data_IF_600478761405
#
_entry.id   IF_600478761405
#
_cell.length_a   1.000
_cell.length_b   1.000
_cell.length_c   1.000
_cell.angle_alpha   90.00
_cell.angle_beta   90.00
_cell.angle_gamma   90.00
#
_symmetry.space_group_name_H-M   'P 1'
#
loop_
_entity.id
_entity.type
_entity.pdbx_description
1 polymer ?
#
# COMPACT_ATOMS: atom_id res chain seq x y z
N UNK A 1 -34.20 -3.50 79.30
CA UNK A 1 -34.04 -2.52 78.65
C UNK A 1 -32.71 -1.84 78.05
N UNK A 2 -31.58 -1.85 78.80
CA UNK A 2 -30.91 -0.93 77.82
C UNK A 2 -29.80 -1.52 76.91
N UNK A 3 -30.22 -2.86 76.36
CA UNK A 3 -29.68 -3.74 75.55
C UNK A 3 -30.73 -3.70 74.03
N UNK A 4 -31.73 -3.62 74.44
CA UNK A 4 -33.19 -3.40 73.56
C UNK A 4 -32.91 -2.18 72.99
N UNK A 5 -32.84 -1.10 73.89
CA UNK A 5 -32.26 0.69 72.97
C UNK A 5 -30.89 0.25 72.22
N UNK A 6 -30.08 -0.05 72.84
CA UNK A 6 -28.70 -0.78 71.80
C UNK A 6 -28.96 -0.95 70.62
N UNK A 7 -30.22 -2.12 70.53
CA UNK A 7 -30.10 -2.61 69.07
C UNK A 7 -30.95 -2.11 68.33
N UNK A 8 -31.81 -1.69 69.21
CA UNK A 8 -32.96 -0.40 68.22
C UNK A 8 -31.74 0.82 67.68
N UNK A 9 -31.19 1.25 68.19
CA UNK A 9 -30.57 2.34 67.63
C UNK A 9 -29.52 1.82 66.67
N UNK A 10 -28.53 0.42 66.62
CA UNK A 10 -27.84 -0.03 65.77
C UNK A 10 -28.38 -0.38 64.68
N UNK A 11 -29.74 -0.85 64.61
CA UNK A 11 -30.83 -1.09 63.78
C UNK A 11 -30.84 0.18 62.98
N UNK A 12 -31.53 1.53 63.68
CA UNK A 12 -31.72 2.46 63.13
C UNK A 12 -30.45 3.24 62.33
N UNK A 13 -29.09 3.10 62.74
CA UNK A 13 -27.60 3.31 62.02
C UNK A 13 -27.36 2.77 60.95
N UNK A 14 -27.93 1.59 61.19
CA UNK A 14 -27.73 0.39 59.88
C UNK A 14 -28.57 0.67 58.89
N UNK A 15 -30.11 1.41 58.85
CA UNK A 15 -31.00 1.81 57.83
C UNK A 15 -30.98 3.14 57.42
N UNK A 16 -29.78 3.76 58.29
CA UNK A 16 -29.05 5.09 57.58
C UNK A 16 -28.37 5.05 56.43
N UNK A 17 -27.55 3.93 57.10
CA UNK A 17 -26.48 3.35 56.22
C UNK A 17 -27.15 2.60 54.03
N UNK A 18 -28.05 2.47 54.43
CA UNK A 18 -28.83 1.70 53.40
C UNK A 18 -29.98 2.32 52.97
N UNK A 19 -30.04 3.89 53.17
CA UNK A 19 -30.57 4.51 52.36
C UNK A 19 -29.94 5.94 51.51
N UNK A 20 -29.87 6.00 50.30
CA UNK A 20 -29.63 7.06 49.21
C UNK A 20 -28.49 6.71 48.48
N UNK A 21 -28.40 5.71 47.22
CA UNK A 21 -28.62 6.40 45.87
C UNK A 21 -29.87 5.73 45.42
N UNK A 22 -30.88 6.21 45.30
CA UNK A 22 -32.20 5.83 44.98
C UNK A 22 -32.35 7.44 44.03
N UNK A 23 -32.18 7.27 42.47
CA UNK A 23 -32.79 8.35 41.85
C UNK A 23 -31.42 9.45 41.11
N UNK A 24 -30.56 8.37 41.21
CA UNK A 24 -29.17 8.68 39.91
C UNK A 24 -29.40 7.42 38.71
N UNK A 25 -30.40 7.45 37.78
CA UNK A 25 -30.66 7.04 37.11
C UNK A 25 -30.15 7.51 35.66
N UNK A 26 -29.27 6.96 35.69
CA UNK A 26 -28.13 7.45 34.15
C UNK A 26 -29.08 6.81 33.02
N UNK A 27 -29.88 7.47 32.24
CA UNK A 27 -30.43 6.60 31.10
C UNK A 27 -29.23 5.66 30.68
N UNK A 28 -29.72 5.13 30.19
CA UNK A 28 -28.82 3.49 29.62
C UNK A 28 -28.56 4.31 27.88
N UNK A 29 -27.81 4.85 27.46
CA UNK A 29 -27.62 5.69 26.21
C UNK A 29 -26.96 4.25 25.16
N UNK A 30 -27.24 3.14 25.27
CA UNK A 30 -26.96 1.91 24.33
C UNK A 30 -27.36 2.88 22.84
N UNK A 31 -26.09 2.47 22.12
CA UNK A 31 -25.95 2.64 21.01
C UNK A 31 -26.89 1.06 19.80
N UNK A 32 -27.56 1.64 19.17
CA UNK A 32 -28.77 0.61 17.89
C UNK A 32 -27.57 -0.64 17.64
N UNK A 33 -26.43 -0.15 17.53
CA UNK A 33 -25.14 -1.14 16.96
C UNK A 33 -24.09 -1.24 17.25
N UNK A 34 -23.43 -2.28 18.00
CA UNK A 34 -22.11 -2.35 18.72
C UNK A 34 -20.84 -2.67 17.62
N UNK A 35 -21.64 -3.06 16.11
CA UNK A 35 -20.37 -3.58 15.34
C UNK A 35 -21.47 -2.99 13.78
N UNK A 36 -20.11 -1.82 12.84
CA UNK A 36 -20.80 -1.88 11.49
C UNK A 36 -19.66 -2.49 10.66
N UNK A 37 -20.55 -2.55 9.58
CA UNK A 37 -19.45 -2.94 8.21
C UNK A 37 -19.82 -2.02 7.37
N UNK A 38 -18.81 -1.18 6.72
CA UNK A 38 -19.30 0.09 5.52
C UNK A 38 -18.63 0.01 4.50
N UNK A 39 -19.54 0.15 3.38
CA UNK A 39 -18.69 -0.08 2.03
C UNK A 39 -17.49 1.19 1.94
N UNK A 40 -16.13 0.18 1.26
CA UNK A 40 -15.28 1.49 0.92
C UNK A 40 -15.24 2.16 0.01
N UNK A 41 -16.49 1.48 -1.20
CA UNK A 41 -16.84 2.73 -2.48
C UNK A 41 -17.30 4.22 -2.28
N UNK A 42 -18.23 4.30 -0.87
CA UNK A 42 -18.16 5.22 -0.07
C UNK A 42 -19.73 4.57 0.28
N UNK A 43 -20.16 4.58 1.65
CA UNK A 43 -21.18 4.48 2.25
C UNK A 43 -21.30 5.71 3.27
N UNK A 44 -22.61 5.11 4.44
CA UNK A 44 -23.36 6.24 5.52
C UNK A 44 -24.25 5.46 5.97
N UNK A 45 -23.73 5.30 7.52
CA UNK A 45 -24.47 4.88 8.44
C UNK A 45 -24.46 5.86 9.90
N UNK A 46 -26.01 5.59 10.04
CA UNK A 46 -26.46 6.42 11.28
C UNK A 46 -26.39 5.60 12.35
N UNK A 47 -25.82 5.69 13.78
CA UNK A 47 -25.63 4.99 14.99
C UNK A 47 -26.33 5.83 15.56
N UNK A 48 -27.72 4.91 16.21
CA UNK A 48 -29.17 5.65 17.65
C UNK A 48 -28.51 5.26 18.68
N UNK A 49 -28.72 6.45 19.46
CA UNK A 49 -28.36 6.22 21.13
C UNK A 49 -29.94 5.89 21.76
N UNK A 50 -29.81 5.59 22.71
CA UNK A 50 -31.35 5.83 23.08
C UNK A 50 -31.92 6.41 24.13
N UNK A 51 -30.53 7.29 24.44
CA UNK A 51 -30.49 8.93 25.13
C UNK A 51 -29.68 9.63 24.72
N UNK A 52 -29.09 11.04 24.69
CA UNK A 52 -28.57 12.01 24.77
C UNK A 52 -27.43 12.37 26.16
N UNK A 53 -27.60 11.56 27.37
CA UNK A 53 -26.77 11.72 28.47
C UNK A 53 -25.75 11.38 28.49
N UNK A 54 -24.52 11.50 26.98
CA UNK A 54 -23.39 11.24 26.76
C UNK A 54 -22.76 12.56 25.78
N UNK A 55 -21.46 13.15 26.50
CA UNK A 55 -20.77 13.94 25.75
C UNK A 55 -19.88 13.92 24.89
N UNK A 56 -18.77 12.77 25.50
CA UNK A 56 -17.59 12.59 25.00
C UNK A 56 -17.64 11.50 24.01
N UNK A 57 -17.23 11.72 22.86
CA UNK A 57 -16.87 11.09 21.93
C UNK A 57 -15.27 10.57 21.70
N UNK A 58 -15.02 9.59 21.79
CA UNK A 58 -13.53 9.34 21.31
C UNK A 58 -13.14 8.15 20.09
N UNK A 59 -12.27 8.38 19.26
CA UNK A 59 -12.42 7.42 18.51
C UNK A 59 -10.81 6.60 18.32
N UNK A 60 -10.78 5.24 18.12
CA UNK A 60 -9.61 4.64 18.33
C UNK A 60 -8.73 4.23 17.03
N UNK A 61 -7.96 4.47 16.19
CA UNK A 61 -7.53 3.84 15.14
C UNK A 61 -6.30 3.44 15.45
N UNK A 62 -6.65 2.06 14.65
CA UNK A 62 -5.72 0.78 14.62
C UNK A 62 -4.26 1.17 14.10
N UNK A 63 -4.09 2.19 13.07
CA UNK A 63 -3.22 3.15 12.34
C UNK A 63 -3.52 4.49 12.45
N UNK A 64 -1.75 5.06 12.51
CA UNK A 64 -1.97 6.57 12.45
C UNK A 64 -2.35 6.93 11.22
N UNK A 65 -3.43 7.80 11.16
CA UNK A 65 -4.61 8.28 10.47
C UNK A 65 -4.44 10.20 10.51
N UNK A 66 -4.70 11.13 9.45
CA UNK A 66 -4.61 12.79 9.58
C UNK A 66 -6.25 12.78 10.09
N UNK A 67 -6.29 13.84 10.70
CA UNK A 67 -7.63 14.07 11.29
C UNK A 67 -7.63 15.36 11.76
N UNK A 68 -9.01 16.05 11.06
CA UNK A 68 -9.47 17.33 11.91
C UNK A 68 -10.48 17.32 12.61
N UNK A 69 -10.90 18.26 13.53
CA UNK A 69 -12.15 17.99 14.56
C UNK A 69 -12.92 19.61 14.02
N UNK A 70 -13.74 19.72 14.42
CA UNK A 70 -14.57 20.65 14.21
C UNK A 70 -15.56 20.71 15.17
N UNK A 71 -16.27 21.76 15.59
CA UNK A 71 -17.61 22.15 16.86
C UNK A 71 -19.07 22.12 16.13
N UNK A 72 -19.92 22.62 16.57
CA UNK A 72 -21.06 22.38 15.98
C UNK A 72 -21.39 23.75 15.06
N UNK A 73 -20.35 24.78 14.95
CA UNK A 73 -20.33 25.89 14.51
C UNK A 73 -19.26 25.88 12.85
N UNK A 74 -19.35 24.53 12.87
CA UNK A 74 -17.73 24.56 11.92
C UNK A 74 -16.62 24.97 12.00
N UNK A 75 -16.57 25.08 13.66
CA UNK A 75 -15.05 25.77 13.49
C UNK A 75 -13.79 25.20 13.78
N UNK A 76 -12.35 24.97 13.24
CA UNK A 76 -11.76 23.93 13.86
C UNK A 76 -10.84 24.21 14.95
N UNK A 77 -11.17 23.01 15.57
CA UNK A 77 -10.91 22.75 17.32
C UNK A 77 -8.99 22.71 17.13
N UNK A 78 -8.09 23.07 17.80
CA UNK A 78 -6.56 22.56 17.52
C UNK A 78 -6.15 22.30 18.84
N UNK A 79 -6.59 22.49 19.56
CA UNK A 79 -5.99 22.13 20.89
C UNK A 79 -6.13 20.36 21.76
N UNK A 80 -6.72 19.98 20.97
CA UNK A 80 -7.25 18.27 21.59
C UNK A 80 -5.80 17.68 21.27
N UNK A 81 -6.19 16.55 22.71
CA UNK A 81 -5.39 15.40 23.09
C UNK A 81 -5.41 14.07 22.15
N UNK A 82 -6.66 14.66 21.23
CA UNK A 82 -6.50 13.14 20.69
C UNK A 82 -7.82 13.42 19.53
N UNK A 83 -8.04 12.53 18.60
CA UNK A 83 -9.74 12.07 17.97
C UNK A 83 -10.48 11.90 18.58
N UNK A 84 -10.88 13.21 19.53
CA UNK A 84 -12.39 13.24 20.47
C UNK A 84 -12.95 14.64 20.27
N UNK A 85 -14.32 14.14 20.13
CA UNK A 85 -15.39 15.23 20.09
C UNK A 85 -15.82 15.57 21.79
N UNK A 86 -16.22 16.92 22.52
CA UNK A 86 -16.82 16.82 23.29
C UNK A 86 -18.53 17.62 22.99
N UNK A 87 -19.55 17.64 23.18
CA UNK A 87 -20.83 17.92 22.32
C UNK A 87 -21.11 17.48 20.97
N UNK A 88 -21.42 18.48 20.36
CA UNK A 88 -21.54 18.38 18.70
C UNK A 88 -20.64 19.00 18.14
N UNK A 89 -20.60 18.26 16.97
CA UNK A 89 -19.62 18.45 16.04
C UNK A 89 -19.32 17.26 15.20
N UNK A 90 -18.11 17.55 14.16
CA UNK A 90 -17.51 16.29 13.59
C UNK A 90 -16.15 15.97 13.79
N UNK A 91 -15.40 15.16 13.18
CA UNK A 91 -13.98 14.96 13.00
C UNK A 91 -14.31 14.17 11.54
N UNK A 92 -13.23 14.71 10.89
CA UNK A 92 -12.83 14.53 9.58
C UNK A 92 -11.88 14.17 9.54
N UNK A 93 -11.86 12.52 8.89
CA UNK A 93 -10.33 11.68 8.88
C UNK A 93 -9.62 11.92 7.17
N UNK A 94 -8.63 12.07 7.14
CA UNK A 94 -8.27 12.21 5.62
C UNK A 94 -6.75 11.46 5.31
N UNK A 95 -6.80 10.43 4.60
CA UNK A 95 -5.18 9.99 4.49
C UNK A 95 -5.24 10.19 2.83
N UNK A 96 -4.12 9.42 2.62
CA UNK A 96 -4.22 9.37 0.91
C UNK A 96 -4.94 8.64 0.09
N UNK A 97 -4.95 7.17 1.17
CA UNK A 97 -5.76 6.03 0.36
C UNK A 97 -7.05 6.15 1.41
N UNK A 98 -7.73 6.92 1.81
CA UNK A 98 -8.75 6.70 3.06
C UNK A 98 -9.14 7.77 3.68
N UNK A 99 -10.61 8.19 3.29
CA UNK A 99 -11.05 9.27 3.94
C UNK A 99 -12.68 9.00 4.45
N UNK A 100 -12.92 9.32 5.23
CA UNK A 100 -14.20 9.24 5.87
C UNK A 100 -14.28 10.46 7.67
N UNK A 101 -15.83 11.04 7.53
CA UNK A 101 -16.17 11.57 8.26
C UNK A 101 -16.86 11.31 9.46
N UNK A 102 -16.94 11.69 10.69
CA UNK A 102 -17.61 10.79 12.09
C UNK A 102 -18.26 12.39 12.17
N UNK A 103 -20.02 12.54 12.22
CA UNK A 103 -20.00 13.24 12.53
C UNK A 103 -21.52 13.46 13.62
N UNK A 104 -21.63 14.36 14.80
CA UNK A 104 -22.61 14.44 15.82
C UNK A 104 -23.22 15.61 15.42
N UNK A 105 -24.16 15.54 14.58
CA UNK A 105 -25.03 16.97 14.78
C UNK A 105 -26.37 16.85 15.47
N UNK A 106 -26.87 15.39 16.02
CA UNK A 106 -27.86 15.65 17.02
C UNK A 106 -27.45 14.51 18.38
N UNK A 107 -27.93 15.24 19.24
CA UNK A 107 -27.44 14.65 20.47
C UNK A 107 -27.72 12.48 20.73
N UNK A 108 -28.46 12.38 20.05
CA UNK A 108 -28.39 10.92 19.76
C UNK A 108 -28.62 9.85 19.07
N UNK A 109 -27.60 10.98 18.21
CA UNK A 109 -26.94 10.27 16.89
C UNK A 109 -25.71 10.50 16.60
N UNK A 110 -25.19 9.32 16.23
CA UNK A 110 -23.83 9.64 15.83
C UNK A 110 -23.97 8.93 13.83
N UNK A 111 -23.29 9.78 12.91
CA UNK A 111 -23.46 9.31 11.26
C UNK A 111 -21.72 9.48 11.20
N UNK A 112 -21.46 7.91 10.43
CA UNK A 112 -20.34 7.85 9.61
C UNK A 112 -20.93 8.49 8.14
N UNK A 113 -19.99 8.80 7.57
CA UNK A 113 -19.98 8.51 6.47
C UNK A 113 -18.54 8.67 5.53
N UNK A 114 -18.63 7.17 4.86
CA UNK A 114 -17.34 7.27 4.57
C UNK A 114 -17.29 8.15 3.00
N UNK A 115 -16.23 8.10 2.70
CA UNK A 115 -15.60 8.73 1.33
C UNK A 115 -15.06 7.31 0.50
N UNK A 116 -13.86 7.05 1.02
CA UNK A 116 -13.92 5.80 0.23
C UNK A 116 -12.43 5.18 1.49
N UNK A 117 -12.34 3.78 0.92
CA UNK A 117 -11.07 3.15 1.64
C UNK A 117 -10.38 2.52 0.58
N UNK A 118 -9.21 3.28 -0.05
CA UNK A 118 -8.17 2.65 -1.25
C UNK A 118 -7.75 1.38 -0.70
N UNK A 119 -7.60 1.34 0.76
CA UNK A 119 -5.88 0.51 1.38
C UNK A 119 -6.65 -1.22 0.46
N UNK A 120 -5.47 -1.99 0.95
CA UNK A 120 -5.57 -3.01 0.04
C UNK A 120 -6.61 -4.36 1.02
N UNK A 121 -6.22 -3.40 2.55
CA UNK A 121 -6.88 -4.23 3.68
C UNK A 121 -7.83 -3.33 3.99
N UNK A 122 -9.70 -4.12 5.25
CA UNK A 122 -10.22 -2.86 5.37
C UNK A 122 -9.55 -2.00 6.96
N UNK A 123 -10.25 -1.38 6.80
CA UNK A 123 -9.76 -0.36 7.81
C UNK A 123 -10.75 -0.22 9.43
N UNK A 124 -9.99 -0.57 9.97
CA UNK A 124 -10.80 -0.77 11.67
C UNK A 124 -10.29 0.42 12.60
N UNK A 125 -11.64 0.81 13.20
CA UNK A 125 -11.55 1.72 14.37
C UNK A 125 -12.42 1.69 15.19
N UNK A 126 -12.55 2.07 16.71
CA UNK A 126 -13.03 2.21 17.80
C UNK A 126 -13.76 2.69 17.52
N UNK A 127 -15.24 3.26 18.05
CA UNK A 127 -15.72 5.18 18.53
C UNK A 127 -16.37 4.64 20.13
N UNK A 128 -16.18 5.11 21.25
CA UNK A 128 -15.91 4.94 22.40
C UNK A 128 -17.03 6.34 22.49
N UNK A 129 -18.07 6.08 23.18
CA UNK A 129 -18.95 7.42 23.57
C UNK A 129 -19.50 7.03 25.08
N UNK A 130 -19.31 8.42 25.52
CA UNK A 130 -19.09 8.05 27.43
C UNK A 130 -19.07 9.33 28.02
N UNK A 131 -19.88 9.76 29.25
CA UNK A 131 -20.00 10.58 30.10
C UNK A 131 -19.29 10.07 31.76
N UNK A 132 -19.50 10.18 32.62
CA UNK A 132 -18.51 10.82 33.68
C UNK A 132 -19.20 8.92 34.46
N UNK A 133 -19.80 8.12 33.84
CA UNK A 133 -19.68 7.37 34.97
C UNK A 133 -19.32 5.92 34.11
N UNK A 134 -20.12 5.79 32.41
CA UNK A 134 -20.12 4.74 31.64
C UNK A 134 -19.31 5.01 30.05
N UNK A 135 -19.01 4.01 29.44
CA UNK A 135 -18.98 4.42 28.15
C UNK A 135 -19.28 2.81 27.61
N UNK A 136 -19.81 3.49 26.24
CA UNK A 136 -20.51 2.39 25.00
C UNK A 136 -19.24 2.01 24.36
N UNK A 137 -18.88 0.93 23.65
CA UNK A 137 -17.74 1.21 22.82
C UNK A 137 -18.76 0.41 21.02
N UNK A 138 -18.30 0.50 19.82
CA UNK A 138 -18.72 0.81 18.59
C UNK A 138 -17.51 0.04 17.90
N UNK A 139 -17.43 -0.83 17.22
CA UNK A 139 -16.19 -1.78 16.00
C UNK A 139 -16.73 -0.91 15.21
N UNK A 140 -16.06 -0.30 14.08
CA UNK A 140 -16.16 0.20 12.62
C UNK A 140 -15.38 -0.87 11.73
N UNK A 141 -15.66 -1.45 10.91
CA UNK A 141 -14.92 -1.55 9.73
C UNK A 141 -15.56 -1.28 8.27
N UNK A 142 -14.57 -0.79 8.08
CA UNK A 142 -14.64 -0.33 6.18
C UNK A 142 -14.08 -1.19 5.51
N UNK A 143 -14.95 -1.85 4.13
CA UNK A 143 -14.32 -2.57 3.45
C UNK A 143 -13.37 -2.04 2.36
N UNK A 144 -12.58 -3.29 1.71
CA UNK A 144 -11.84 -2.00 0.68
C UNK A 144 -12.71 -1.90 -0.27
N UNK A 145 -12.53 -0.51 -1.19
CA UNK A 145 -12.87 0.01 -2.11
C UNK A 145 -12.81 -1.07 -3.44
N UNK A 146 -13.43 -0.71 -4.91
CA UNK A 146 -13.34 -1.91 -5.94
C UNK A 146 -11.85 -1.05 -6.22
N UNK A 147 -11.10 -2.09 -7.00
CA UNK A 147 -9.92 -1.53 -7.18
C UNK A 147 -9.74 -0.74 -8.51
N UNK A 148 -8.97 0.32 -8.88
CA UNK A 148 -8.93 0.99 -9.67
C UNK A 148 -8.69 0.58 -11.27
N UNK A 149 -8.94 1.18 -12.00
CA UNK A 149 -8.57 0.89 -13.68
C UNK A 149 -7.71 1.82 -14.11
N UNK A 150 -6.69 1.17 -14.84
CA UNK A 150 -5.89 1.72 -15.45
C UNK A 150 -6.84 2.57 -16.92
N UNK A 151 -6.72 3.93 -17.15
CA UNK A 151 -6.68 4.54 -18.16
C UNK A 151 -6.10 4.75 -18.84
N UNK A 152 -4.48 5.49 -18.32
CA UNK A 152 -3.30 5.79 -19.50
C UNK A 152 -2.46 5.50 -18.60
N UNK A 153 -1.08 5.54 -19.03
CA UNK A 153 -0.13 6.26 -18.58
C UNK A 153 1.03 6.98 -19.58
N UNK A 154 1.83 7.96 -19.11
CA UNK A 154 2.32 8.88 -20.42
C UNK A 154 3.67 8.76 -19.40
N UNK A 155 4.46 9.09 -20.57
CA UNK A 155 5.92 9.00 -20.20
C UNK A 155 7.14 10.35 -20.39
N UNK A 156 7.57 11.03 -19.39
CA UNK A 156 8.68 12.15 -20.07
C UNK A 156 9.70 10.99 -21.23
N UNK A 157 9.68 11.68 -22.38
CA UNK A 157 10.55 10.90 -23.61
C UNK A 157 11.29 11.96 -23.73
N UNK A 158 11.55 13.08 -23.37
CA UNK A 158 12.39 14.60 -23.49
C UNK A 158 13.21 14.38 -22.18
N UNK A 159 12.72 14.24 -21.19
CA UNK A 159 13.54 14.33 -19.51
C UNK A 159 13.52 13.09 -19.15
N UNK A 160 14.84 12.45 -19.48
CA UNK A 160 14.97 11.60 -18.77
C UNK A 160 16.97 11.45 -18.47
N UNK A 161 16.96 10.41 -17.51
CA UNK A 161 18.19 10.43 -17.50
C UNK A 161 18.87 8.91 -17.93
N UNK A 162 20.12 9.00 -18.34
CA UNK A 162 20.62 7.64 -19.62
C UNK A 162 22.27 8.01 -19.26
N UNK A 163 22.19 7.04 -18.80
CA UNK A 163 24.33 6.41 -18.69
C UNK A 163 24.50 5.17 -19.26
N UNK A 164 24.69 5.31 -20.61
CA UNK A 164 25.42 3.82 -21.28
C UNK A 164 26.84 3.46 -20.99
N UNK A 165 26.53 2.29 -21.20
CA UNK A 165 27.26 1.71 -20.45
C UNK A 165 27.78 1.51 -19.22
N UNK A 166 26.84 1.64 -18.48
CA UNK A 166 27.36 2.46 -16.62
C UNK A 166 27.53 0.90 -15.98
N UNK A 167 27.09 -0.01 -16.46
CA UNK A 167 27.38 -1.38 -15.37
C UNK A 167 28.36 -2.24 -16.47
N UNK A 168 29.17 -3.37 -15.63
CA UNK A 168 29.35 -4.62 -16.40
C UNK A 168 29.32 -5.46 -15.43
N UNK A 169 28.34 -6.72 -16.11
CA UNK A 169 28.46 -8.04 -15.05
C UNK A 169 28.88 -9.03 -15.81
N UNK A 170 29.93 -9.78 -14.78
CA UNK A 170 30.74 -11.02 -15.16
C UNK A 170 29.79 -12.60 -15.02
N UNK A 171 30.41 -13.24 -15.94
CA UNK A 171 29.71 -14.77 -15.58
C UNK A 171 30.64 -15.67 -16.10
N UNK A 172 30.95 -16.38 -15.27
CA UNK A 172 31.83 -17.53 -15.51
C UNK A 172 31.13 -18.88 -15.66
N UNK A 173 31.44 -19.83 -16.26
CA UNK A 173 31.37 -21.30 -16.29
C UNK A 173 31.05 -21.80 -17.39
N UNK A 174 30.67 -21.02 -18.38
CA UNK A 174 30.16 -21.77 -19.67
C UNK A 174 31.61 -22.55 -19.99
N UNK A 175 31.56 -23.62 -20.24
CA UNK A 175 32.75 -24.44 -20.85
C UNK A 175 32.00 -25.14 -22.03
N UNK A 176 32.74 -25.73 -22.80
CA UNK A 176 32.96 -26.60 -23.51
C UNK A 176 34.16 -27.75 -23.86
N UNK A 177 33.64 -29.23 -23.94
CA UNK A 177 34.58 -30.19 -23.96
C UNK A 177 34.68 -30.90 -25.00
N UNK A 178 35.66 -30.16 -25.90
CA UNK A 178 36.11 -30.70 -27.16
C UNK A 178 37.01 -32.36 -27.42
N UNK A 179 36.45 -33.15 -27.01
CA UNK A 179 37.10 -34.65 -27.17
C UNK A 179 37.72 -35.40 -27.84
N UNK A 180 37.45 -34.94 -29.28
CA UNK A 180 37.26 -35.38 -30.80
C UNK A 180 38.86 -35.03 -30.93
N UNK A 181 38.99 -36.24 -31.75
CA UNK A 181 40.13 -35.76 -32.83
C UNK A 181 40.45 -34.50 -34.27
N UNK A 182 39.04 -33.90 -34.22
CA UNK A 182 38.96 -32.84 -34.61
C UNK A 182 38.62 -31.40 -34.25
N UNK A 183 38.59 -30.53 -34.88
CA UNK A 183 38.20 -29.31 -34.38
C UNK A 183 36.41 -29.51 -34.23
N UNK A 184 35.50 -28.96 -33.60
CA UNK A 184 34.71 -28.63 -33.21
C UNK A 184 33.91 -27.07 -33.32
N UNK A 185 32.51 -27.12 -33.52
CA UNK A 185 32.16 -25.57 -33.51
C UNK A 185 31.23 -25.73 -32.28
N UNK A 186 31.21 -24.19 -31.45
CA UNK A 186 30.25 -24.10 -30.21
C UNK A 186 30.00 -22.93 -30.62
N UNK A 187 28.23 -22.99 -30.04
CA UNK A 187 27.52 -20.98 -30.52
C UNK A 187 27.34 -20.87 -28.93
N UNK A 188 27.46 -19.60 -28.94
CA UNK A 188 27.16 -19.47 -27.48
C UNK A 188 25.93 -18.28 -28.09
N UNK A 189 25.26 -17.90 -26.54
CA UNK A 189 24.04 -16.89 -27.09
C UNK A 189 24.62 -16.07 -25.72
N UNK A 190 25.24 -15.00 -25.78
CA UNK A 190 26.05 -14.32 -24.93
C UNK A 190 24.75 -13.19 -24.07
N UNK A 191 23.64 -13.28 -24.18
CA UNK A 191 21.93 -12.62 -23.40
C UNK A 191 21.29 -13.76 -22.81
N UNK A 192 21.46 -14.68 -23.64
CA UNK A 192 20.54 -15.90 -22.72
C UNK A 192 20.91 -15.78 -21.20
N UNK A 193 21.71 -15.95 -21.03
CA UNK A 193 22.23 -15.94 -19.17
C UNK A 193 22.11 -14.65 -18.54
N UNK A 194 21.75 -13.54 -19.39
CA UNK A 194 21.63 -11.74 -18.51
C UNK A 194 20.12 -11.91 -18.26
N UNK A 195 19.57 -10.74 -18.09
CA UNK A 195 18.55 -9.88 -17.72
C UNK A 195 18.35 -8.16 -17.64
N UNK A 196 17.11 -8.08 -18.41
CA UNK A 196 16.82 -6.85 -18.76
C UNK A 196 16.08 -6.68 -17.21
N UNK A 197 16.52 -5.79 -15.58
CA UNK A 197 16.50 -5.32 -15.03
C UNK A 197 15.16 -4.11 -15.20
N UNK A 198 14.20 -4.43 -14.43
CA UNK A 198 13.27 -2.99 -14.52
C UNK A 198 12.17 -3.20 -13.10
N UNK A 199 11.91 -1.69 -12.65
CA UNK A 199 10.78 -1.84 -12.29
C UNK A 199 10.28 0.05 -12.13
N UNK A 200 9.11 -0.18 -11.56
CA UNK A 200 8.49 1.20 -10.95
C UNK A 200 8.64 1.69 -9.70
N UNK A 201 8.41 3.10 -9.64
CA UNK A 201 8.77 3.40 -8.22
C UNK A 201 7.67 4.77 -8.15
N UNK A 202 6.90 4.27 -7.19
CA UNK A 202 5.94 5.79 -7.01
C UNK A 202 6.20 6.72 -6.23
N UNK A 203 5.51 7.86 -6.41
CA UNK A 203 6.18 9.15 -5.62
C UNK A 203 5.44 9.05 -4.31
N UNK A 204 4.49 8.17 -3.90
CA UNK A 204 3.26 7.96 -3.00
C UNK A 204 3.40 5.78 -3.21
N UNK A 205 4.59 5.22 -2.42
CA UNK A 205 4.65 4.43 -2.26
C UNK A 205 3.17 3.21 -2.20
N UNK A 206 2.46 3.64 -1.71
CA UNK A 206 0.72 2.95 -1.50
C UNK A 206 0.17 3.00 -2.88
N UNK A 207 -0.06 3.80 -3.71
CA UNK A 207 -0.39 4.15 -4.78
C UNK A 207 -0.67 2.66 -5.54
N UNK A 208 0.54 1.92 -5.53
CA UNK A 208 0.57 0.60 -5.90
C UNK A 208 -0.63 -0.10 -5.41
N UNK A 209 -1.15 0.26 -4.52
CA UNK A 209 -2.57 -0.69 -3.60
C UNK A 209 -3.56 0.05 -4.39
N UNK A 210 -3.86 0.66 -5.31
CA UNK A 210 -4.89 1.49 -5.90
C UNK A 210 -5.17 0.33 -7.24
N UNK A 211 -4.35 -0.36 -7.66
CA UNK A 211 -4.23 -1.11 -8.47
C UNK A 211 -4.51 -2.29 -7.78
N UNK A 212 -5.39 -3.31 -8.66
CA UNK A 212 -5.68 -5.15 -8.12
C UNK A 212 -4.65 -5.39 -8.23
N UNK A 213 -4.25 -6.71 -7.54
CA UNK A 213 -3.00 -7.78 -7.33
C UNK A 213 -2.89 -8.10 -9.07
N UNK A 214 -4.18 -7.73 -10.17
CA UNK A 214 -3.87 -8.57 -11.51
C UNK A 214 -2.30 -7.67 -12.25
N UNK A 215 -2.19 -8.41 -12.43
CA UNK A 215 -0.67 -7.73 -13.43
C UNK A 215 -0.60 -7.57 -14.97
N UNK A 216 -1.46 -5.94 -13.97
CA UNK A 216 -0.97 -4.92 -15.19
C UNK A 216 0.05 -5.07 -16.48
N UNK A 217 0.05 -5.13 -17.45
CA UNK A 217 1.42 -4.67 -18.29
C UNK A 217 0.81 -3.20 -19.07
N UNK A 218 1.65 -2.64 -18.83
CA UNK A 218 1.96 -1.34 -19.68
C UNK A 218 3.08 -1.69 -20.70
N UNK A 219 2.81 -0.69 -21.54
CA UNK A 219 3.55 -0.37 -22.76
C UNK A 219 4.91 1.03 -22.12
N UNK A 220 6.32 0.09 -22.44
CA UNK A 220 7.75 0.99 -21.36
C UNK A 220 7.96 1.66 -23.11
N UNK A 221 8.90 2.76 -22.46
CA UNK A 221 9.51 3.29 -23.70
C UNK A 221 11.10 2.36 -23.36
N UNK A 222 11.52 2.13 -24.68
CA UNK A 222 13.40 2.03 -24.71
C UNK A 222 13.95 3.02 -25.89
N UNK A 223 15.49 2.63 -25.59
CA UNK A 223 16.22 3.81 -26.54
C UNK A 223 16.32 3.21 -27.70
N UNK A 224 16.04 3.81 -28.55
CA UNK A 224 16.22 3.71 -30.07
C UNK A 224 16.56 5.11 -30.85
N UNK A 225 18.08 4.91 -31.56
CA UNK A 225 18.81 5.85 -32.02
C UNK A 225 19.29 7.02 -31.08
N UNK A 226 19.06 6.80 -29.90
CA UNK A 226 19.87 8.05 -29.09
C UNK A 226 18.41 8.54 -28.70
N UNK A 227 16.98 7.87 -28.87
CA UNK A 227 15.88 8.94 -28.38
C UNK A 227 15.26 8.07 -27.57
N UNK A 228 14.09 8.15 -26.19
CA UNK A 228 13.42 7.51 -25.79
C UNK A 228 12.37 7.46 -26.50
N UNK A 229 12.02 6.29 -27.02
CA UNK A 229 10.39 6.56 -27.92
C UNK A 229 9.51 4.89 -27.42
N UNK A 230 8.40 4.89 -27.67
CA UNK A 230 7.36 3.99 -27.18
C UNK A 230 7.66 3.18 -28.80
N UNK A 231 7.51 1.82 -28.12
CA UNK A 231 7.95 0.84 -29.75
C UNK A 231 6.68 -0.49 -29.42
N UNK A 232 5.88 -0.56 -28.82
CA UNK A 232 4.99 -1.66 -28.57
C UNK A 232 5.93 -2.33 -27.13
N UNK A 233 7.06 -2.65 -26.57
CA UNK A 233 7.37 -3.25 -25.13
C UNK A 233 6.94 -2.90 -24.19
N UNK A 234 6.05 -4.20 -24.22
CA UNK A 234 5.39 -4.36 -22.71
C UNK A 234 5.95 -4.95 -21.48
N UNK A 235 5.63 -4.71 -20.36
CA UNK A 235 6.19 -5.15 -19.04
C UNK A 235 5.28 -4.83 -17.65
N UNK A 236 5.15 -5.63 -16.83
CA UNK A 236 4.01 -5.11 -15.70
C UNK A 236 4.42 -4.58 -14.53
N UNK A 237 3.41 -3.62 -14.43
CA UNK A 237 3.57 -2.60 -13.67
C UNK A 237 3.65 -2.90 -11.98
N UNK A 238 4.90 -3.04 -11.45
CA UNK A 238 4.79 -3.60 -10.26
C UNK A 238 6.55 -2.68 -9.54
N UNK A 239 5.83 -2.54 -8.59
CA UNK A 239 7.31 -1.82 -7.83
C UNK A 239 8.35 -2.77 -7.37
N UNK A 240 8.61 -4.41 -7.52
CA UNK A 240 9.17 -5.46 -6.62
C UNK A 240 10.63 -4.92 -8.75
N UNK A 241 11.78 -5.42 -8.27
CA UNK A 241 12.64 -5.39 -9.36
C UNK A 241 11.92 -7.01 -10.17
N UNK A 242 12.18 -6.32 -11.16
CA UNK A 242 11.86 -7.37 -12.30
C UNK A 242 13.42 -8.30 -13.30
N UNK A 243 13.58 -9.33 -13.43
CA UNK A 243 14.08 -9.78 -14.45
C UNK A 243 13.96 -10.34 -15.60
N UNK A 244 14.13 -9.67 -16.39
CA UNK A 244 13.25 -9.53 -17.69
C UNK A 244 14.31 -10.60 -18.51
N UNK A 245 13.57 -11.39 -19.66
CA UNK A 245 14.35 -11.98 -20.72
C UNK A 245 14.79 -11.34 -21.45
N UNK A 246 16.46 -11.06 -22.04
CA UNK A 246 16.59 -10.15 -23.03
C UNK A 246 15.96 -10.87 -24.48
N UNK A 247 15.35 -10.29 -25.15
CA UNK A 247 15.18 -10.56 -26.46
C UNK A 247 16.25 -10.64 -27.82
N UNK A 248 17.37 -10.29 -27.18
CA UNK A 248 18.52 -10.30 -28.28
C UNK A 248 19.16 -11.90 -28.23
N UNK A 249 18.84 -12.70 -29.53
CA UNK A 249 19.01 -13.87 -29.42
C UNK A 249 20.32 -13.63 -30.85
N UNK A 250 21.37 -12.94 -30.33
CA UNK A 250 22.73 -12.66 -31.17
C UNK A 250 23.66 -13.98 -30.66
N UNK A 251 24.15 -14.54 -31.50
CA UNK A 251 25.20 -15.70 -31.57
C UNK A 251 26.49 -15.79 -31.73
N UNK A 252 27.26 -16.06 -31.24
CA UNK A 252 28.77 -15.93 -31.26
C UNK A 252 29.18 -17.63 -31.48
N UNK A 253 29.54 -17.83 -33.16
CA UNK A 253 30.33 -19.41 -33.22
C UNK A 253 31.72 -19.19 -32.78
N UNK A 254 32.17 -20.55 -32.25
CA UNK A 254 33.76 -20.50 -31.77
C UNK A 254 34.04 -21.73 -32.42
N UNK A 255 35.47 -22.05 -32.86
CA UNK A 255 35.38 -23.10 -33.29
C UNK A 255 36.77 -23.62 -31.92
N UNK A 256 36.32 -24.69 -31.37
CA UNK A 256 37.75 -25.43 -30.29
C UNK A 256 38.39 -26.10 -31.04
N UNK A 257 39.53 -26.30 -30.58
CA UNK A 257 40.41 -27.31 -31.57
C UNK A 257 40.10 -28.62 -30.80
N UNK A 258 40.63 -29.22 -31.56
CA UNK A 258 40.78 -30.93 -30.96
C UNK A 258 41.42 -31.40 -29.63
N UNK A 259 41.12 -32.07 -28.78
CA UNK A 259 41.44 -32.39 -27.54
C UNK A 259 41.27 -31.21 -26.36
N UNK A 260 40.61 -30.31 -26.59
CA UNK A 260 40.34 -29.05 -25.45
C UNK A 260 39.26 -29.09 -24.93
N UNK A 261 39.53 -28.31 -23.84
CA UNK A 261 38.26 -27.60 -22.92
C UNK A 261 38.55 -26.36 -23.02
N UNK A 262 37.57 -25.76 -23.18
CA UNK A 262 37.27 -23.84 -23.51
C UNK A 262 36.71 -23.65 -22.28
N UNK A 263 36.78 -22.54 -21.91
CA UNK A 263 35.95 -22.33 -20.59
C UNK A 263 35.78 -20.56 -20.98
N UNK A 264 34.50 -20.19 -20.79
CA UNK A 264 34.46 -18.75 -21.32
C UNK A 264 34.01 -18.22 -19.88
N UNK A 265 34.37 -16.72 -20.18
CA UNK A 265 33.79 -15.25 -19.23
C UNK A 265 33.13 -14.43 -20.29
N UNK A 266 31.88 -14.52 -19.50
CA UNK A 266 31.06 -13.61 -20.33
C UNK A 266 30.95 -12.32 -19.36
N UNK A 267 31.63 -11.16 -19.96
CA UNK A 267 31.08 -9.78 -19.38
C UNK A 267 30.15 -8.69 -20.30
N UNK A 268 28.65 -8.58 -20.09
CA UNK A 268 27.65 -8.25 -20.28
C UNK A 268 27.94 -6.59 -19.70
N UNK A 269 27.61 -5.38 -20.72
CA UNK A 269 27.75 -4.10 -20.34
C UNK A 269 26.26 -3.96 -20.43
N UNK A 270 25.69 -2.58 -19.53
CA UNK A 270 24.31 -2.41 -19.32
C UNK A 270 24.55 -0.80 -19.34
N UNK A 271 23.38 -0.68 -20.19
CA UNK A 271 22.71 0.38 -20.09
C UNK A 271 21.86 1.06 -18.92
N UNK A 272 22.03 2.21 -18.50
CA UNK A 272 21.19 2.52 -17.40
C UNK A 272 20.11 3.48 -17.80
N UNK A 273 18.54 3.35 -17.44
CA UNK A 273 17.99 4.23 -17.96
C UNK A 273 16.55 4.96 -16.68
N UNK A 274 16.38 6.16 -16.42
CA UNK A 274 15.36 6.48 -15.51
C UNK A 274 14.57 7.25 -16.33
N UNK A 275 13.38 7.54 -16.44
CA UNK A 275 12.37 8.35 -17.25
C UNK A 275 10.88 8.61 -15.64
N UNK A 276 10.76 9.63 -15.71
CA UNK A 276 9.32 10.26 -15.33
C UNK A 276 7.91 9.46 -15.89
N UNK A 277 7.04 8.86 -15.14
CA UNK A 277 5.89 8.29 -16.24
C UNK A 277 4.68 9.42 -14.88
N UNK A 278 3.69 9.09 -15.31
CA UNK A 278 2.26 9.63 -14.88
C UNK A 278 1.05 8.63 -15.41
N UNK A 279 0.35 8.25 -14.54
CA UNK A 279 -0.74 7.14 -14.44
C UNK A 279 -1.66 8.03 -14.29
N UNK A 280 -2.69 7.56 -14.95
CA UNK A 280 -3.98 7.91 -14.57
C UNK A 280 -5.04 6.90 -14.74
N UNK A 281 -5.51 6.84 -13.29
CA UNK A 281 -6.60 5.79 -12.93
C UNK A 281 -8.06 6.15 -12.22
N UNK A 282 -9.05 5.39 -12.67
CA UNK A 282 -10.22 5.69 -12.64
C UNK A 282 -11.00 4.81 -11.53
N UNK A 283 -11.75 5.07 -10.83
CA UNK A 283 -12.89 3.82 -10.11
C UNK A 283 -13.33 3.86 -10.67
N UNK A 284 -13.95 2.27 -10.38
CA UNK A 284 -14.87 1.89 -12.14
C UNK A 284 -16.26 2.28 -11.65
N UNK A 285 -16.74 2.51 -10.20
CA UNK A 285 -18.42 2.71 -9.61
C UNK A 285 -18.30 4.38 -9.91
N UNK A 286 -17.56 4.86 -9.03
CA UNK A 286 -17.34 6.52 -9.00
C UNK A 286 -17.02 7.36 -9.35
N UNK A 287 -16.26 6.84 -10.61
CA UNK A 287 -15.39 7.63 -11.72
C UNK A 287 -14.12 8.72 -11.24
N UNK A 288 -13.98 8.39 -9.61
CA UNK A 288 -13.36 9.12 -9.19
C UNK A 288 -11.72 9.05 -9.76
N UNK A 289 -11.14 10.11 -10.27
CA UNK A 289 -9.80 9.72 -10.90
C UNK A 289 -8.49 10.26 -9.66
N UNK A 290 -7.61 9.56 -9.76
CA UNK A 290 -6.13 9.53 -9.36
C UNK A 290 -5.55 9.41 -10.40
N UNK A 291 -4.28 10.49 -9.88
CA UNK A 291 -2.66 10.17 -10.58
C UNK A 291 -2.02 9.84 -9.75
N UNK A 292 -1.30 9.09 -10.48
CA UNK A 292 0.00 8.15 -10.02
C UNK A 292 1.17 9.16 -10.60
N UNK A 293 1.85 9.39 -9.32
CA UNK A 293 3.81 9.86 -10.29
C UNK A 293 4.56 9.18 -10.05
N UNK A 294 5.64 8.66 -11.38
CA UNK A 294 6.49 8.11 -10.51
C UNK A 294 7.38 7.99 -11.32
N UNK A 295 8.73 6.96 -11.46
CA UNK A 295 9.80 6.67 -12.30
C UNK A 295 9.91 5.39 -12.40
N UNK A 296 9.77 5.31 -13.66
CA UNK A 296 10.81 3.36 -14.45
C UNK A 296 12.07 3.70 -14.69
N UNK A 297 12.82 2.87 -14.02
CA UNK A 297 14.12 2.13 -14.08
C UNK A 297 14.09 1.31 -14.52
N UNK A 298 15.33 1.00 -16.07
CA UNK A 298 15.67 0.07 -16.60
C UNK A 298 16.84 0.20 -16.47
N UNK A 299 17.33 -0.71 -16.71
CA UNK A 299 18.67 -1.75 -17.04
C UNK A 299 19.01 -2.93 -18.10
N UNK A 300 19.43 -2.28 -19.30
CA UNK A 300 19.26 -3.36 -20.20
C UNK A 300 20.18 -3.43 -20.62
N UNK A 301 20.91 -4.86 -20.93
CA UNK A 301 22.12 -5.46 -21.82
C UNK A 301 21.78 -4.84 -22.89
N UNK A 302 23.44 -4.45 -23.06
CA UNK A 302 23.56 -3.72 -24.22
C UNK A 302 24.46 -4.17 -25.47
N UNK A 303 25.47 -4.92 -24.98
CA UNK A 303 26.82 -5.20 -25.74
C UNK A 303 27.70 -6.36 -24.85
N UNK A 304 27.98 -7.64 -24.83
CA UNK A 304 29.21 -8.08 -24.49
C UNK A 304 30.18 -8.37 -25.13
N UNK A 305 31.36 -8.61 -24.17
CA UNK A 305 32.88 -8.76 -24.31
C UNK A 305 32.68 -10.89 -23.61
N UNK A 306 33.53 -11.76 -24.76
CA UNK A 306 33.86 -12.77 -24.53
C UNK A 306 35.17 -12.97 -24.22
N UNK A 307 35.77 -13.64 -23.34
CA UNK A 307 36.78 -14.26 -22.88
C UNK A 307 37.01 -15.87 -22.93
N UNK A 308 38.02 -16.37 -23.52
CA UNK A 308 38.33 -17.90 -23.08
C UNK A 308 39.20 -18.22 -22.74
N UNK A 309 39.58 -19.34 -22.22
CA UNK A 309 40.97 -19.87 -21.52
C UNK A 309 40.74 -21.69 -22.01
N UNK A 310 42.19 -22.15 -22.51
CA UNK A 310 41.96 -23.85 -23.26
C UNK A 310 42.41 -23.97 -21.78
N UNK A 311 42.39 -25.59 -22.39
CA UNK A 311 42.82 -26.45 -21.15
C UNK A 311 42.91 -27.50 -22.02
N UNK A 312 43.87 -28.09 -22.91
CA UNK A 312 44.49 -29.29 -23.80
C UNK A 312 44.48 -30.29 -22.51
N UNK A 313 43.33 -31.57 -23.29
CA UNK A 313 43.46 -32.67 -22.35
C UNK A 313 45.26 -33.11 -22.90
N UNK A 314 45.56 -33.24 -21.44
CA UNK A 314 47.09 -33.91 -21.79
C UNK A 314 46.82 -35.54 -22.24
N UNK A 315 47.55 -36.09 -23.31
CA UNK A 315 47.49 -37.53 -23.33
C UNK A 315 48.82 -38.32 -22.17
#
# INVERSE_FOLDING_TARGET
MKRFLYLTVCLLILGEFYGCNGDVFVDDFRPSDSELTLDGNGDVATIQFAASNWDWMYIAFGFPIQYKIYDADNRLITNGQGPSLNGLGKIVCTGELIDFTIERVHPEEVKITVGENALSAPFQFQLRASNEYEWQEIYVEISPTDRYVMDSIIYSLDAYSYDPENRIEKKEGVSFHNLTDGSSTYTLFPFESFYHFMRFKSDVPEAFQLLGEAGLTVEIPSMKDGYLVMNGKRAPFISAQQMLSCPNTEQEADIIPPRTSRYYTLSMVYDWLETRYTLYVSHPKTKKQRIVTGTLHSEMPVKYHITHKDIPFNN
#
